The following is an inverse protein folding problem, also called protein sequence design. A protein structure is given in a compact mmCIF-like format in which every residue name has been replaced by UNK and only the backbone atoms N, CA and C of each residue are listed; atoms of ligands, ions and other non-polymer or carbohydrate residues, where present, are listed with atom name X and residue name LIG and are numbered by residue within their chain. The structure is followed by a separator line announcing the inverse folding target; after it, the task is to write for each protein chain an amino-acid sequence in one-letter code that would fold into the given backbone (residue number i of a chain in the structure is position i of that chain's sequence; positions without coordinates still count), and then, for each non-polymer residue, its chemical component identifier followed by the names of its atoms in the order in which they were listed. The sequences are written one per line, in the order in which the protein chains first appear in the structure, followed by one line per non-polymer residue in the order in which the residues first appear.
data_IF_763535945380
#
_entry.id   IF_763535945380
#
_cell.length_a   1.000
_cell.length_b   1.000
_cell.length_c   1.000
_cell.angle_alpha   90.00
_cell.angle_beta   90.00
_cell.angle_gamma   90.00
#
_symmetry.space_group_name_H-M   'P 1'
#
loop_
_entity.id
_entity.type
_entity.pdbx_description
1 polymer ?
#
# COMPACT_ATOMS: atom_id res chain seq x y z
N UNK A 1 -19.72 7.70 9.40
CA UNK A 1 -18.94 7.05 10.19
C UNK A 1 -17.02 6.70 10.19
N UNK A 2 -16.65 5.93 11.34
CA UNK A 2 -15.60 5.56 11.20
C UNK A 2 -15.47 4.28 11.27
N UNK A 3 -14.01 4.14 9.90
CA UNK A 3 -14.09 2.63 9.34
C UNK A 3 -12.91 2.28 10.61
N UNK A 4 -12.68 1.48 11.48
CA UNK A 4 -11.51 1.04 12.51
C UNK A 4 -10.53 0.76 11.86
N UNK A 5 -10.68 0.22 10.29
CA UNK A 5 -9.46 -0.52 9.85
C UNK A 5 -8.31 0.17 9.13
N UNK A 6 -9.13 1.46 8.76
CA UNK A 6 -8.03 3.07 7.99
C UNK A 6 -6.90 3.02 9.39
N UNK A 7 -7.09 2.68 10.76
CA UNK A 7 -5.91 2.89 11.18
C UNK A 7 -4.70 2.12 11.11
N UNK A 8 -5.15 1.07 10.24
CA UNK A 8 -3.47 0.09 10.03
C UNK A 8 -3.37 0.52 8.59
N UNK A 9 -3.99 0.98 7.89
CA UNK A 9 -3.31 2.01 6.67
C UNK A 9 -1.64 2.86 7.19
N UNK A 10 -1.92 3.35 8.41
CA UNK A 10 -1.19 4.65 9.10
C UNK A 10 0.08 3.78 8.38
N UNK A 11 1.16 5.17 8.30
CA UNK A 11 2.66 4.72 7.62
C UNK A 11 4.00 5.47 8.32
N UNK A 12 3.15 6.49 8.89
CA UNK A 12 4.40 7.44 9.37
C UNK A 12 5.28 6.88 10.28
N UNK A 13 5.00 5.71 10.78
CA UNK A 13 5.74 4.81 11.63
C UNK A 13 6.87 3.97 10.88
N UNK A 14 6.45 3.75 9.60
CA UNK A 14 7.45 3.43 8.44
C UNK A 14 8.51 3.82 8.68
N UNK A 15 10.13 3.52 8.14
CA UNK A 15 10.89 4.20 7.52
C UNK A 15 10.88 5.17 6.10
N UNK A 16 11.47 6.17 5.82
CA UNK A 16 11.15 7.03 4.73
C UNK A 16 10.87 5.87 3.25
N UNK A 17 11.77 5.08 2.97
CA UNK A 17 12.34 4.12 2.14
C UNK A 17 10.83 2.83 1.87
N UNK A 18 10.25 2.77 3.15
CA UNK A 18 8.81 2.01 3.20
C UNK A 18 7.77 2.49 3.00
N UNK A 19 7.75 3.86 3.46
CA UNK A 19 6.33 4.81 3.98
C UNK A 19 6.09 5.23 2.04
N UNK A 20 6.98 5.49 1.09
CA UNK A 20 7.03 5.64 -0.55
C UNK A 20 5.67 4.68 -0.94
N UNK A 21 5.73 3.34 -0.54
CA UNK A 21 5.53 1.79 -0.83
C UNK A 21 4.14 2.18 -0.67
N UNK A 22 4.07 2.32 0.99
CA UNK A 22 2.91 2.24 1.55
C UNK A 22 1.76 3.28 1.96
N UNK A 23 2.19 4.58 0.99
CA UNK A 23 1.34 5.55 0.82
C UNK A 23 0.05 5.46 -0.26
N UNK A 24 0.51 4.90 -1.20
CA UNK A 24 -0.74 4.65 -1.96
C UNK A 24 -1.90 3.78 -1.38
N UNK A 25 -1.58 2.70 -0.67
CA UNK A 25 -2.53 1.96 0.05
C UNK A 25 -3.31 2.41 0.70
N UNK A 26 -2.40 3.66 1.28
CA UNK A 26 -3.36 4.22 2.29
C UNK A 26 -4.62 5.43 1.89
N UNK A 27 -3.70 6.06 0.89
CA UNK A 27 -4.64 7.10 0.09
C UNK A 27 -5.79 5.76 -0.87
N UNK A 28 -5.67 5.02 -1.10
CA UNK A 28 -6.80 4.25 -1.92
C UNK A 28 -7.42 3.86 -0.46
N UNK A 29 -7.47 3.20 0.09
CA UNK A 29 -8.21 2.69 1.65
C UNK A 29 -9.09 3.71 1.96
N UNK A 30 -8.49 5.92 1.91
CA UNK A 30 -9.60 6.74 2.36
C UNK A 30 -10.23 6.87 1.26
N UNK A 31 -9.65 6.56 0.23
CA UNK A 31 -10.84 7.05 -0.93
C UNK A 31 -12.08 6.09 -0.79
N UNK A 32 -12.00 4.90 -0.53
CA UNK A 32 -12.86 3.91 -0.55
C UNK A 32 -13.94 4.26 0.48
N UNK A 33 -13.46 4.52 1.39
CA UNK A 33 -13.98 5.18 2.46
C UNK A 33 -14.97 6.15 2.50
N UNK A 34 -14.56 7.30 1.55
CA UNK A 34 -14.70 8.83 1.94
C UNK A 34 -15.43 9.48 0.58
N UNK A 35 -14.90 8.58 -0.51
CA UNK A 35 -15.26 9.39 -2.05
C UNK A 35 -14.23 10.08 -2.36
N UNK A 36 -13.71 9.95 -3.47
CA UNK A 36 -12.88 10.56 -4.22
C UNK A 36 -11.13 11.58 -3.67
N UNK A 37 -10.58 10.62 -4.02
CA UNK A 37 -9.02 11.04 -3.99
C UNK A 37 -8.52 12.15 -5.30
N UNK A 38 -8.01 13.21 -5.69
CA UNK A 38 -8.12 14.01 -6.47
C UNK A 38 -6.54 13.35 -7.65
N UNK A 39 -6.68 13.76 -8.57
CA UNK A 39 -6.16 12.80 -9.16
C UNK A 39 -4.52 13.21 -9.96
N UNK A 40 -3.94 13.54 -9.06
CA UNK A 40 -2.69 13.66 -9.05
C UNK A 40 -1.73 12.53 -9.14
N UNK A 41 -2.28 11.37 -9.45
CA UNK A 41 -1.33 9.98 -8.98
C UNK A 41 -2.11 8.83 -9.54
N UNK A 42 -3.44 9.37 -11.15
CA UNK A 42 -3.51 8.05 -11.84
C UNK A 42 -3.93 6.73 -11.33
N UNK A 43 -5.16 6.15 -10.06
CA UNK A 43 -6.40 5.53 -10.73
C UNK A 43 -7.76 5.78 -9.77
N UNK A 44 -8.42 5.54 -9.90
CA UNK A 44 -9.98 4.70 -9.41
C UNK A 44 -10.44 5.48 -8.30
N UNK A 45 -11.31 6.75 -8.66
CA UNK A 45 -12.85 6.79 -8.41
C UNK A 45 -13.34 8.58 -8.16
N UNK A 46 -14.51 8.59 -9.43
CA UNK A 46 -15.09 9.77 -9.17
C UNK A 46 -16.04 10.27 -9.25
N UNK A 47 -16.40 9.40 -7.91
CA UNK A 47 -17.42 9.52 -7.54
C UNK A 47 -18.09 9.07 -5.83
N UNK A 48 -19.28 9.29 -5.37
CA UNK A 48 -19.69 9.21 -3.79
C UNK A 48 -18.61 8.06 -3.37
N UNK A 49 -18.23 7.97 -2.07
CA UNK A 49 -18.04 6.60 -1.16
C UNK A 49 -18.78 5.35 -1.23
N UNK A 50 -17.92 4.60 -1.54
CA UNK A 50 -18.70 3.08 -1.97
C UNK A 50 -19.20 2.53 -0.62
N UNK A 51 -20.66 2.32 -1.14
CA UNK A 51 -21.43 2.32 0.22
C UNK A 51 -20.77 0.71 1.23
N UNK A 52 -21.41 1.59 2.55
CA UNK A 52 -20.61 0.16 3.80
C UNK A 52 -21.50 -0.99 3.51
N UNK A 53 -20.77 -2.01 3.23
CA UNK A 53 -21.37 -3.55 2.63
C UNK A 53 -20.21 -4.61 3.51
N UNK A 54 -20.65 -5.74 3.14
CA UNK A 54 -19.49 -7.21 3.47
C UNK A 54 -18.22 -6.89 2.13
N UNK A 55 -18.17 -6.53 1.44
CA UNK A 55 -17.48 -6.98 -0.04
C UNK A 55 -16.62 -5.22 0.28
N UNK A 56 -17.20 -4.14 0.86
CA UNK A 56 -16.09 -3.10 1.24
C UNK A 56 -15.39 -3.54 1.90
N UNK A 57 -15.94 -4.32 2.96
CA UNK A 57 -15.07 -4.46 4.39
C UNK A 57 -13.90 -5.94 3.92
N UNK A 58 -14.25 -6.63 3.02
CA UNK A 58 -13.64 -7.79 2.33
C UNK A 58 -12.44 -6.96 1.61
N UNK A 59 -12.53 -6.00 0.96
CA UNK A 59 -11.65 -5.40 -0.04
C UNK A 59 -10.77 -4.47 0.71
N UNK A 60 -11.24 -3.77 1.91
CA UNK A 60 -10.28 -3.21 2.73
C UNK A 60 -9.11 -3.92 3.54
N UNK A 61 -9.51 -5.27 3.67
CA UNK A 61 -8.97 -6.39 4.57
C UNK A 61 -8.01 -7.05 3.76
N UNK A 62 -8.50 -6.47 2.33
CA UNK A 62 -7.65 -7.40 0.93
C UNK A 62 -6.22 -6.44 0.84
N UNK A 63 -6.55 -5.09 0.72
CA UNK A 63 -6.11 -4.29 0.22
C UNK A 63 -4.40 -4.17 1.39
N UNK A 64 -5.39 -4.18 2.96
CA UNK A 64 -4.31 -4.03 4.07
C UNK A 64 -3.05 -5.28 3.79
N UNK A 65 -4.20 -6.38 3.76
CA UNK A 65 -2.61 -7.68 3.64
C UNK A 65 -1.68 -7.49 1.97
N UNK A 66 -2.41 -6.82 0.89
CA UNK A 66 -1.33 -6.68 -0.68
C UNK A 66 -0.13 -5.15 0.07
N UNK A 67 -0.75 -4.44 1.11
CA UNK A 67 0.12 -3.76 1.49
C UNK A 67 1.34 -4.31 1.79
N UNK A 68 0.60 -4.92 2.96
CA UNK A 68 2.05 -5.37 4.09
C UNK A 68 2.86 -6.40 3.16
N UNK A 69 2.57 -7.41 2.51
CA UNK A 69 2.84 -8.31 1.50
C UNK A 69 4.09 -7.39 0.45
N UNK A 70 3.59 -6.40 0.06
CA UNK A 70 4.61 -5.39 -1.31
C UNK A 70 5.53 -4.74 -0.06
N UNK A 71 5.60 -4.24 0.78
CA UNK A 71 6.23 -3.93 2.20
C UNK A 71 7.34 -5.05 2.40
N UNK A 72 7.10 -6.02 3.16
CA UNK A 72 7.40 -7.27 3.24
C UNK A 72 8.74 -7.69 2.15
N UNK A 73 7.62 -7.30 0.90
CA UNK A 73 8.70 -7.81 -0.66
C UNK A 73 9.87 -6.99 -0.59
N UNK A 74 9.54 -5.53 -0.31
CA UNK A 74 11.16 -4.54 -0.47
C UNK A 74 11.93 -4.87 0.27
N UNK A 75 11.57 -5.70 1.34
CA UNK A 75 12.72 -6.66 2.70
C UNK A 75 13.14 -7.72 2.21
N UNK A 76 13.44 -8.24 1.22
CA UNK A 76 13.23 -9.54 0.70
C UNK A 76 14.85 -9.62 0.65
N UNK A 77 15.28 -10.36 0.90
CA UNK A 77 17.00 -10.97 0.64
C UNK A 77 16.97 -12.26 0.00
N UNK A 78 17.07 -11.90 -0.68
CA UNK A 78 17.58 -13.40 -1.42
C UNK A 78 18.71 -14.35 -1.06
N UNK A 79 18.83 -15.44 -0.62
CA UNK A 79 19.94 -16.08 -0.02
C UNK A 79 21.78 -15.75 -1.47
N UNK A 80 22.17 -15.15 -1.08
CA UNK A 80 23.64 -14.77 -2.48
C UNK A 80 24.04 -16.18 -2.84
N UNK A 81 23.87 -15.50 -3.92
CA UNK A 81 24.00 -16.51 -5.53
C UNK A 81 25.22 -16.95 -4.77
N UNK A 82 25.49 -18.80 -5.39
CA UNK A 82 26.66 -19.33 -4.91
C UNK A 82 28.19 -19.20 -5.49
N UNK A 83 27.95 -18.14 -5.58
CA UNK A 83 29.16 -17.42 -5.91
C UNK A 83 30.21 -15.95 -5.14
N UNK A 84 29.12 -15.46 -4.52
CA UNK A 84 29.48 -14.84 -3.54
C UNK A 84 29.39 -13.15 -3.89
N UNK A 85 28.42 -13.20 -5.16
CA UNK A 85 28.26 -12.16 -6.00
C UNK A 85 26.55 -11.68 -5.42
N UNK A 86 26.95 -10.28 -5.03
CA UNK A 86 25.54 -9.68 -4.85
C UNK A 86 25.00 -8.97 -6.07
N UNK A 87 24.23 -9.63 -6.81
CA UNK A 87 23.45 -9.22 -7.51
C UNK A 87 22.39 -8.09 -7.07
N UNK A 88 22.35 -6.69 -6.37
CA UNK A 88 21.25 -5.35 -6.53
C UNK A 88 20.82 -5.03 -7.78
N UNK A 89 20.16 -6.27 -8.06
CA UNK A 89 19.17 -5.38 -9.27
C UNK A 89 17.28 -5.93 -8.32
N UNK A 90 17.81 -3.98 -7.88
CA UNK A 90 17.13 -2.89 -8.90
C UNK A 90 16.88 -1.57 -7.62
N UNK A 91 17.24 -1.06 -8.46
CA UNK A 91 17.15 0.61 -7.87
C UNK A 91 18.04 1.90 -8.16
N UNK A 92 18.78 1.45 -9.58
CA UNK A 92 19.44 2.77 -9.82
C UNK A 92 18.70 3.95 -9.71
N UNK A 93 19.80 5.05 -10.11
CA UNK A 93 18.95 6.45 -10.52
C UNK A 93 17.90 7.46 -9.94
N UNK A 94 18.61 7.93 -8.81
CA UNK A 94 18.46 9.79 -8.81
C UNK A 94 19.78 10.22 -7.48
#
# INVERSE_FOLDING_TARGET
MSEPILQFFEYKHLPPHLRVISKPFCDLAHAIVHGDNVAAAGTVSSGPPVPRNPERTAGLRDLLKAKDAIVRAVLYKDEVGRDGSYVATVGGAQ
#
